data_IF_237471645500
#
_entry.id   IF_237471645500
#
_cell.length_a   1.000
_cell.length_b   1.000
_cell.length_c   1.000
_cell.angle_alpha   90.00
_cell.angle_beta   90.00
_cell.angle_gamma   90.00
#
_symmetry.space_group_name_H-M   'P 1'
#
loop_
_entity.id
_entity.type
_entity.pdbx_description
1 polymer ?
#
# COMPACT_ATOMS: atom_id res chain seq x y z
N UNK A 1 -6.65 32.56 53.93
CA UNK A 1 -7.43 31.90 52.92
C UNK A 1 -6.38 30.31 52.78
N UNK A 2 -7.27 29.40 53.11
CA UNK A 2 -6.00 28.37 53.07
C UNK A 2 -5.85 27.50 51.51
N UNK A 3 -4.91 27.59 51.26
CA UNK A 3 -4.37 26.95 50.07
C UNK A 3 -4.69 25.27 50.63
N UNK A 4 -6.14 24.66 49.50
CA UNK A 4 -6.01 23.29 49.58
C UNK A 4 -5.36 22.68 48.59
N UNK A 5 -4.63 22.11 49.40
CA UNK A 5 -4.04 20.91 48.81
C UNK A 5 -4.48 19.80 48.09
N UNK A 6 -4.92 19.76 47.05
CA UNK A 6 -5.22 18.59 46.08
C UNK A 6 -4.43 17.19 45.89
N UNK A 7 -4.62 16.56 47.15
CA UNK A 7 -4.11 15.40 47.51
C UNK A 7 -4.59 14.06 46.20
N UNK A 8 -3.74 13.30 45.75
CA UNK A 8 -3.99 12.44 44.85
C UNK A 8 -5.00 11.56 45.36
N UNK A 9 -5.26 11.44 46.49
CA UNK A 9 -6.31 10.34 47.07
C UNK A 9 -7.91 10.70 47.12
N UNK A 10 -8.28 12.55 46.82
CA UNK A 10 -9.25 13.06 46.72
C UNK A 10 -9.85 13.20 45.09
N UNK A 11 -8.74 12.99 44.30
CA UNK A 11 -8.94 12.19 43.14
C UNK A 11 -9.44 10.95 42.50
N UNK A 12 -9.03 10.21 43.78
CA UNK A 12 -8.81 8.41 43.76
C UNK A 12 -10.78 8.27 44.22
N UNK A 13 -11.18 9.33 45.16
CA UNK A 13 -12.14 9.17 46.07
C UNK A 13 -13.23 9.87 45.05
N UNK A 14 -13.32 10.82 44.09
CA UNK A 14 -13.70 11.37 43.28
C UNK A 14 -14.59 10.40 41.71
N UNK A 15 -13.43 9.55 41.40
CA UNK A 15 -13.45 8.35 40.64
C UNK A 15 -14.29 7.07 41.07
N UNK A 16 -14.01 6.81 42.41
CA UNK A 16 -14.72 5.99 42.66
C UNK A 16 -16.12 6.43 43.15
N UNK A 17 -16.58 7.23 43.49
CA UNK A 17 -18.01 7.98 43.58
C UNK A 17 -18.77 7.82 42.03
N UNK A 18 -18.07 8.20 40.96
CA UNK A 18 -18.55 8.22 39.85
C UNK A 18 -18.42 6.98 39.10
N UNK A 19 -17.74 5.97 39.54
CA UNK A 19 -17.74 4.82 39.24
C UNK A 19 -18.49 4.24 38.14
N UNK A 20 -19.89 4.41 38.75
CA UNK A 20 -21.04 4.23 37.98
C UNK A 20 -21.18 4.75 36.71
N UNK A 21 -20.85 5.68 36.74
CA UNK A 21 -21.20 6.58 35.20
C UNK A 21 -20.31 6.05 34.67
N UNK A 22 -19.05 5.90 34.86
CA UNK A 22 -17.95 5.98 34.40
C UNK A 22 -18.23 5.04 33.47
N UNK A 23 -18.51 3.48 34.16
CA UNK A 23 -18.71 2.26 33.69
C UNK A 23 -19.72 2.29 32.69
N UNK A 24 -20.92 3.34 33.17
CA UNK A 24 -21.94 3.15 31.89
C UNK A 24 -21.64 4.11 30.39
N UNK A 25 -20.69 4.82 30.46
CA UNK A 25 -20.69 5.79 29.76
C UNK A 25 -19.26 4.50 28.58
N UNK A 26 -18.18 4.21 28.86
CA UNK A 26 -17.58 2.94 28.49
C UNK A 26 -18.42 1.77 28.56
N UNK A 27 -19.43 1.57 29.02
CA UNK A 27 -20.23 0.62 28.46
C UNK A 27 -20.93 0.91 26.73
N UNK A 28 -21.31 2.09 27.05
CA UNK A 28 -22.51 2.96 25.56
C UNK A 28 -21.20 3.02 24.72
N UNK A 29 -20.01 3.48 25.10
CA UNK A 29 -18.83 3.64 24.14
C UNK A 29 -18.63 1.77 23.69
N UNK A 30 -18.42 1.11 23.93
CA UNK A 30 -18.17 -0.23 23.87
C UNK A 30 -19.61 -0.75 22.96
N UNK A 31 -20.39 -0.36 23.10
CA UNK A 31 -21.64 -0.74 22.19
C UNK A 31 -21.32 -0.05 21.08
N UNK A 32 -21.48 1.04 21.12
CA UNK A 32 -21.12 2.18 19.97
C UNK A 32 -20.35 1.54 18.61
N UNK A 33 -19.23 1.68 19.25
CA UNK A 33 -17.91 0.65 18.86
C UNK A 33 -18.28 -0.57 18.26
N UNK A 34 -18.40 -1.54 18.71
CA UNK A 34 -18.96 -2.28 18.29
C UNK A 34 -20.45 -2.69 17.29
N UNK A 35 -21.04 -2.12 17.80
CA UNK A 35 -21.63 -1.62 16.47
C UNK A 35 -21.80 -1.40 15.26
N UNK A 36 -20.71 -0.23 15.14
CA UNK A 36 -20.03 0.36 13.95
C UNK A 36 -18.93 -0.68 13.23
N UNK A 37 -18.14 -1.75 14.48
CA UNK A 37 -17.21 -2.22 13.69
C UNK A 37 -18.43 -3.43 12.83
N UNK A 38 -19.24 -3.76 13.49
CA UNK A 38 -19.82 -5.10 12.49
C UNK A 38 -20.27 -4.48 11.28
N UNK A 39 -21.13 -3.02 11.12
CA UNK A 39 -21.10 -2.28 10.07
C UNK A 39 -20.11 -2.22 8.98
N UNK A 40 -19.37 -1.56 9.31
CA UNK A 40 -18.11 -1.78 8.88
C UNK A 40 -17.30 -2.98 7.85
N UNK A 41 -17.18 -2.47 6.27
CA UNK A 41 -17.28 -3.85 5.33
C UNK A 41 -15.91 -4.15 5.84
N UNK A 42 -15.49 -5.68 5.69
CA UNK A 42 -14.36 -6.10 5.08
C UNK A 42 -13.30 -5.40 4.45
N UNK A 43 -12.62 -4.72 4.29
CA UNK A 43 -11.05 -4.57 3.26
C UNK A 43 -10.14 -5.38 3.43
N UNK A 44 -9.81 -5.97 2.39
CA UNK A 44 -9.11 -7.01 2.13
C UNK A 44 -8.05 -6.05 1.55
N UNK A 45 -6.25 -6.63 1.61
CA UNK A 45 -5.27 -6.27 1.02
C UNK A 45 -4.52 -7.18 0.62
N UNK A 46 -3.78 -7.28 -0.82
CA UNK A 46 -3.53 -8.69 -1.27
C UNK A 46 -2.16 -8.01 -1.46
N UNK A 47 -0.60 -8.33 -1.56
CA UNK A 47 0.70 -8.26 -2.01
C UNK A 47 1.61 -9.26 -2.84
N UNK A 48 2.03 -8.66 -3.87
CA UNK A 48 2.56 -9.90 -4.96
C UNK A 48 3.79 -9.03 -5.11
N UNK A 49 4.81 -10.33 -4.69
CA UNK A 49 6.32 -9.70 -4.94
C UNK A 49 7.16 -10.56 -6.78
N UNK A 50 6.96 -9.52 -7.35
CA UNK A 50 8.23 -10.01 -8.26
C UNK A 50 9.80 -9.94 -8.73
N UNK A 51 9.95 -10.75 -8.84
CA UNK A 51 11.65 -10.90 -9.04
C UNK A 51 12.27 -10.76 -10.13
N UNK A 52 12.18 -9.58 -10.82
CA UNK A 52 13.13 -9.71 -12.37
C UNK A 52 14.26 -9.85 -12.61
N UNK A 53 14.59 -10.72 -13.62
CA UNK A 53 15.78 -11.92 -13.92
C UNK A 53 16.77 -10.44 -13.77
N UNK A 54 17.96 -10.40 -12.87
CA UNK A 54 19.03 -10.04 -12.89
C UNK A 54 20.04 -10.57 -13.87
N UNK A 55 20.38 -10.03 -15.24
CA UNK A 55 20.97 -10.49 -16.28
C UNK A 55 20.68 -11.27 -17.24
N UNK A 56 20.79 -10.93 -18.37
CA UNK A 56 20.91 -11.69 -19.66
C UNK A 56 19.72 -12.09 -20.29
N UNK A 57 18.56 -11.35 -20.99
CA UNK A 57 17.90 -11.52 -21.74
C UNK A 57 18.62 -11.55 -23.35
N UNK A 58 19.75 -11.87 -23.36
CA UNK A 58 20.31 -11.84 -24.30
C UNK A 58 19.86 -13.22 -25.28
N UNK A 59 19.22 -13.00 -25.93
CA UNK A 59 18.62 -13.64 -27.01
C UNK A 59 19.92 -13.45 -28.09
N UNK A 60 20.51 -14.48 -29.31
CA UNK A 60 21.46 -14.95 -30.05
C UNK A 60 22.22 -13.43 -30.60
N UNK A 61 21.61 -12.67 -30.17
CA UNK A 61 22.26 -10.94 -30.30
C UNK A 61 24.07 -10.84 -29.13
N UNK A 62 22.94 -11.43 -27.74
CA UNK A 62 24.37 -11.38 -26.60
C UNK A 62 25.28 -12.02 -27.23
N UNK A 63 25.30 -13.36 -27.54
CA UNK A 63 26.19 -14.46 -28.22
C UNK A 63 27.22 -13.82 -29.43
N UNK A 64 26.55 -13.27 -30.31
CA UNK A 64 27.29 -12.63 -31.15
C UNK A 64 27.86 -11.31 -30.80
N UNK A 65 27.01 -10.57 -30.00
CA UNK A 65 28.55 -9.63 -29.25
C UNK A 65 29.85 -9.66 -28.70
N UNK A 66 29.32 -11.34 -27.84
CA UNK A 66 30.32 -11.77 -27.00
C UNK A 66 31.87 -12.25 -28.08
N UNK A 67 31.65 -12.24 -29.35
CA UNK A 67 32.69 -12.35 -30.66
C UNK A 67 33.24 -11.00 -30.87
N UNK A 68 32.80 -10.22 -30.50
CA UNK A 68 33.22 -8.63 -30.86
C UNK A 68 34.13 -8.20 -30.02
N UNK A 69 35.70 -8.36 -30.04
CA UNK A 69 36.84 -7.88 -29.04
C UNK A 69 36.78 -6.70 -28.37
N UNK A 70 36.11 -5.67 -29.35
CA UNK A 70 35.90 -4.06 -28.56
C UNK A 70 34.35 -4.50 -27.65
N UNK A 71 33.41 -5.14 -27.59
CA UNK A 71 32.10 -4.96 -27.07
C UNK A 71 31.71 -4.70 -25.74
N UNK A 72 33.51 -4.72 -24.95
CA UNK A 72 33.58 -4.29 -23.62
C UNK A 72 32.78 -3.21 -23.24
N UNK A 73 32.45 -2.09 -23.78
CA UNK A 73 32.11 -0.84 -23.35
C UNK A 73 30.40 -1.29 -23.45
N UNK A 74 30.03 -2.05 -24.25
CA UNK A 74 28.60 -2.23 -24.90
C UNK A 74 27.73 -3.01 -23.34
N UNK A 75 28.42 -3.79 -22.70
CA UNK A 75 28.00 -4.55 -21.61
C UNK A 75 28.01 -3.97 -19.82
N UNK A 76 28.76 -2.70 -20.50
CA UNK A 76 28.43 -2.29 -18.83
C UNK A 76 27.30 -1.20 -18.45
N UNK A 77 26.61 -0.94 -19.81
CA UNK A 77 25.80 -0.50 -19.83
C UNK A 77 23.79 -0.41 -19.78
N UNK A 78 23.62 -2.12 -19.94
CA UNK A 78 22.85 -2.85 -19.32
C UNK A 78 22.59 -3.22 -18.70
N UNK A 79 22.70 -2.28 -16.87
CA UNK A 79 22.31 -2.95 -15.70
C UNK A 79 21.02 -2.92 -15.29
N UNK A 80 20.76 -3.97 -14.60
CA UNK A 80 19.43 -4.61 -14.49
C UNK A 80 18.23 -3.50 -13.60
N UNK A 81 19.15 -2.30 -13.14
CA UNK A 81 18.35 -1.13 -12.71
C UNK A 81 17.59 -0.26 -13.87
N UNK A 82 17.61 -0.25 -15.23
CA UNK A 82 17.36 0.03 -16.27
C UNK A 82 15.68 -0.89 -16.56
N UNK A 83 15.99 -2.24 -16.62
CA UNK A 83 15.35 -3.21 -16.83
C UNK A 83 13.91 -3.16 -15.86
N UNK A 84 14.51 -2.86 -14.49
CA UNK A 84 13.35 -2.83 -13.20
C UNK A 84 12.56 -1.48 -13.04
N UNK A 85 13.04 -0.30 -13.77
CA UNK A 85 12.49 0.68 -13.82
C UNK A 85 11.63 0.80 -14.91
N UNK A 86 11.87 -0.47 -16.07
CA UNK A 86 10.91 -0.01 -16.94
C UNK A 86 9.99 -0.96 -16.96
N UNK A 87 9.99 -1.98 -16.09
CA UNK A 87 8.50 -2.70 -15.64
C UNK A 87 7.73 -2.08 -14.88
N UNK A 88 8.41 -1.06 -13.80
CA UNK A 88 7.78 0.07 -12.91
C UNK A 88 7.31 0.69 -13.75
N UNK A 89 7.60 1.12 -14.49
CA UNK A 89 6.93 2.60 -15.51
C UNK A 89 5.91 1.67 -15.93
N UNK A 90 5.88 0.51 -16.63
CA UNK A 90 4.90 -0.33 -17.67
C UNK A 90 3.95 -0.77 -16.43
N UNK A 91 3.90 -0.73 -15.31
CA UNK A 91 2.72 -1.39 -14.25
C UNK A 91 2.46 0.35 -13.87
N UNK A 92 2.68 1.20 -13.78
CA UNK A 92 2.47 2.60 -13.65
C UNK A 92 1.66 3.39 -14.97
N UNK A 93 2.03 2.79 -15.84
CA UNK A 93 0.92 3.05 -17.07
C UNK A 93 -0.07 2.86 -17.03
N UNK A 94 -0.76 4.47 -17.81
CA UNK A 94 -2.33 4.47 -17.69
C UNK A 94 -3.03 3.04 -18.94
N UNK A 95 -2.57 2.61 -19.68
CA UNK A 95 -3.04 1.24 -20.47
C UNK A 95 -3.24 0.38 -19.57
N UNK A 96 -2.01 0.46 -19.07
CA UNK A 96 -2.38 -1.10 -17.85
C UNK A 96 -3.50 -0.84 -17.06
N UNK A 97 -3.37 0.63 -16.06
CA UNK A 97 -4.27 0.34 -15.22
C UNK A 97 -6.32 0.86 -15.39
N UNK A 98 -6.06 1.02 -16.85
CA UNK A 98 -7.59 1.38 -17.90
C UNK A 98 -7.91 -0.18 -17.86
N UNK A 99 -7.22 -1.26 -18.78
CA UNK A 99 -7.21 -2.35 -18.82
C UNK A 99 -7.67 -3.34 -17.52
N UNK A 100 -6.76 -3.15 -16.41
CA UNK A 100 -7.27 -3.41 -14.95
C UNK A 100 -8.30 -3.25 -14.36
N UNK A 101 -8.79 -1.91 -14.29
CA UNK A 101 -10.28 -1.18 -14.18
C UNK A 101 -11.05 -1.73 -15.07
N UNK A 102 -11.41 -1.73 -16.57
CA UNK A 102 -12.26 -3.04 -17.18
C UNK A 102 -12.11 -3.76 -17.35
N UNK A 103 -11.30 -5.02 -16.83
CA UNK A 103 -11.11 -6.63 -16.64
C UNK A 103 -12.05 -6.87 -15.36
N UNK A 104 -11.83 -5.96 -14.22
CA UNK A 104 -12.33 -6.23 -12.97
C UNK A 104 -13.59 -5.44 -12.51
N UNK A 105 -13.93 -4.96 -13.70
CA UNK A 105 -15.22 -3.62 -14.19
C UNK A 105 -15.27 -2.58 -12.66
N UNK A 106 -13.89 -2.16 -12.31
CA UNK A 106 -14.11 -1.78 -10.63
C UNK A 106 -14.97 -0.38 -10.62
N UNK A 107 -15.22 0.01 -12.05
CA UNK A 107 -16.34 1.85 -12.52
C UNK A 107 -17.38 1.27 -11.27
N UNK A 108 -18.09 -0.52 -11.50
CA UNK A 108 -19.36 -0.24 -10.60
C UNK A 108 -18.99 -0.45 -9.19
N UNK A 109 -17.62 -1.23 -9.01
CA UNK A 109 -17.11 -1.73 -7.94
C UNK A 109 -16.89 -0.01 -7.11
N UNK A 110 -16.45 0.70 -7.65
CA UNK A 110 -15.73 2.34 -6.62
C UNK A 110 -17.14 3.32 -7.11
N UNK A 111 -18.21 3.11 -7.45
CA UNK A 111 -18.99 3.92 -7.87
C UNK A 111 -18.83 5.29 -8.88
N UNK A 112 -17.71 4.80 -9.39
CA UNK A 112 -17.10 5.97 -10.58
C UNK A 112 -17.91 6.44 -11.91
N UNK A 113 -17.84 7.51 -11.98
CA UNK A 113 -18.82 8.15 -12.53
C UNK A 113 -18.15 8.11 -14.12
N UNK A 114 -16.65 7.71 -14.13
CA UNK A 114 -15.76 8.05 -15.12
C UNK A 114 -14.94 6.86 -15.36
N UNK A 115 -13.98 6.77 -16.15
CA UNK A 115 -13.20 5.39 -16.42
C UNK A 115 -11.33 5.82 -15.65
N UNK A 116 -11.70 7.98 -15.92
CA UNK A 116 -10.88 8.27 -15.38
C UNK A 116 -10.94 8.59 -13.85
N UNK A 117 -11.93 8.58 -13.21
CA UNK A 117 -12.21 8.63 -12.13
C UNK A 117 -11.78 7.02 -11.30
N UNK A 118 -12.18 5.97 -11.69
CA UNK A 118 -11.83 4.49 -11.82
C UNK A 118 -10.56 4.28 -11.67
N UNK A 119 -9.81 4.86 -12.24
CA UNK A 119 -8.44 4.86 -12.84
C UNK A 119 -7.75 5.51 -12.02
N UNK A 120 -7.83 6.02 -11.43
CA UNK A 120 -7.61 7.65 -10.33
C UNK A 120 -7.47 6.85 -8.97
N UNK A 121 -8.71 6.27 -8.62
CA UNK A 121 -9.40 5.38 -7.18
C UNK A 121 -8.34 3.95 -7.38
N UNK A 122 -8.16 3.24 -8.55
CA UNK A 122 -7.21 2.23 -8.46
C UNK A 122 -5.77 2.48 -7.96
N UNK A 123 -5.50 4.23 -8.63
CA UNK A 123 -4.36 4.20 -8.58
C UNK A 123 -3.61 4.75 -7.08
N UNK A 124 -4.58 5.22 -6.39
CA UNK A 124 -4.48 5.58 -4.69
C UNK A 124 -4.69 4.23 -4.30
N UNK A 125 -5.03 3.20 -4.30
CA UNK A 125 -4.86 2.09 -3.81
C UNK A 125 -4.14 1.05 -3.87
N UNK A 126 -3.11 1.53 -5.03
CA UNK A 126 -1.84 0.62 -6.10
C UNK A 126 -0.70 1.34 -5.17
N UNK A 127 -0.20 0.05 -4.39
CA UNK A 127 1.31 0.75 -3.84
C UNK A 127 2.09 -0.14 -4.43
N UNK A 128 3.39 0.45 -5.31
CA UNK A 128 4.44 -0.08 -6.10
C UNK A 128 6.02 0.36 -4.99
N UNK A 129 6.18 -0.67 -4.50
CA UNK A 129 7.32 -0.17 -4.23
C UNK A 129 8.52 -1.37 -4.02
N UNK A 130 9.74 -0.83 -4.35
CA UNK A 130 11.29 -1.41 -4.58
C UNK A 130 11.71 -2.04 -3.41
N UNK A 131 11.68 -3.28 -3.08
CA UNK A 131 12.43 -3.77 -2.28
C UNK A 131 14.11 -3.67 -2.70
N UNK A 132 15.05 -3.97 -1.79
CA UNK A 132 16.48 -3.46 -1.63
C UNK A 132 17.20 -4.69 -2.48
N UNK A 133 16.30 -5.82 -2.58
CA UNK A 133 16.53 -6.97 -3.45
C UNK A 133 16.36 -6.90 -5.37
N UNK A 134 15.67 -5.30 -5.59
CA UNK A 134 15.47 -5.39 -6.50
C UNK A 134 14.30 -6.11 -7.26
N UNK A 135 13.25 -6.30 -5.99
CA UNK A 135 12.21 -6.68 -6.27
C UNK A 135 10.62 -5.59 -6.62
N UNK A 136 10.05 -6.21 -7.07
CA UNK A 136 8.72 -5.57 -7.40
C UNK A 136 7.27 -5.58 -6.54
N UNK A 137 7.13 -4.68 -5.66
CA UNK A 137 6.59 -5.77 -4.47
C UNK A 137 4.86 -4.75 -5.09
N UNK A 138 3.85 -4.98 -5.25
CA UNK A 138 2.51 -4.42 -5.56
C UNK A 138 1.51 -5.14 -4.69
#
# INVERSE_FOLDING_TARGET
>A
MEKKEFTFVDYLYILIKWRKTILINFLVVTVLVAGYSLIMPKTYSTSATVMLPSGGGGGVFAALAANIPFAEGLLGGVGGDSQINTVVGILKSRTIAENAVKKFNLIERYGSENMEEAVKSFREYLEISLNEENMVVV
#
